data_IF_272494990792
#
_entry.id   IF_272494990792
#
_cell.length_a   1.000
_cell.length_b   1.000
_cell.length_c   1.000
_cell.angle_alpha   90.00
_cell.angle_beta   90.00
_cell.angle_gamma   90.00
#
_symmetry.space_group_name_H-M   'P 1'
#
loop_
_entity.id
_entity.type
_entity.pdbx_description
1 polymer ?
#
# COMPACT_ATOMS: atom_id res chain seq x y z
N UNK A 1 -11.29 0.81 11.42
CA UNK A 1 -10.41 -0.46 10.78
C UNK A 1 -10.81 -1.83 11.10
N UNK A 2 -11.36 -2.24 9.77
CA UNK A 2 -12.05 -3.96 9.92
C UNK A 2 -11.00 -4.77 9.54
N UNK A 3 -10.95 -5.99 9.94
CA UNK A 3 -10.14 -6.80 9.97
C UNK A 3 -11.19 -8.10 9.35
N UNK A 4 -10.43 -9.00 8.04
CA UNK A 4 -11.65 -9.60 7.39
C UNK A 4 -11.07 -10.88 7.61
N UNK A 5 -11.65 -12.33 7.59
CA UNK A 5 -11.38 -13.41 6.98
C UNK A 5 -10.96 -13.11 5.52
N UNK A 6 -10.15 -14.52 4.94
CA UNK A 6 -9.76 -14.50 3.56
C UNK A 6 -11.40 -15.60 2.10
N UNK A 7 -12.80 -15.68 3.44
CA UNK A 7 -13.82 -15.47 3.27
C UNK A 7 -14.63 -14.31 2.78
N UNK A 8 -14.31 -13.42 3.64
CA UNK A 8 -14.79 -12.12 3.47
C UNK A 8 -15.87 -11.65 4.87
N UNK A 9 -15.48 -12.38 5.70
CA UNK A 9 -16.27 -12.87 6.50
C UNK A 9 -15.52 -11.70 8.07
N UNK A 10 -16.04 -10.59 8.34
CA UNK A 10 -15.50 -9.18 9.63
C UNK A 10 -14.85 -10.02 10.47
N UNK A 11 -14.04 -10.58 10.87
CA UNK A 11 -13.38 -11.00 12.38
C UNK A 11 -12.92 -10.18 13.11
N UNK A 12 -12.64 -8.83 12.85
CA UNK A 12 -12.24 -7.60 13.92
C UNK A 12 -12.85 -6.21 13.72
N UNK A 13 -13.39 -5.65 14.60
CA UNK A 13 -13.66 -4.07 13.74
C UNK A 13 -12.91 -3.03 15.05
N UNK A 14 -12.27 -1.90 14.82
CA UNK A 14 -12.13 -0.79 15.28
C UNK A 14 -12.55 0.14 15.23
N UNK A 15 -13.26 0.99 15.76
CA UNK A 15 -14.46 1.96 15.47
C UNK A 15 -12.85 3.65 16.04
N UNK A 16 -12.23 3.42 15.15
CA UNK A 16 -11.29 4.22 15.08
C UNK A 16 -11.12 5.69 14.70
N UNK A 17 -12.52 5.68 14.07
CA UNK A 17 -12.88 6.91 13.11
C UNK A 17 -12.63 6.44 11.64
N UNK A 18 -12.91 7.57 11.30
CA UNK A 18 -12.29 7.76 9.28
C UNK A 18 -10.81 7.56 9.20
N UNK A 19 -10.43 6.28 8.85
CA UNK A 19 -9.14 6.34 8.52
C UNK A 19 -9.19 6.17 6.89
N UNK A 20 -7.59 6.45 6.35
CA UNK A 20 -7.60 6.50 4.88
C UNK A 20 -7.08 5.20 4.55
N UNK A 21 -5.69 5.60 4.21
CA UNK A 21 -5.11 4.17 4.25
C UNK A 21 -4.60 3.52 5.47
N UNK A 22 -4.12 2.48 5.12
CA UNK A 22 -3.79 0.92 6.04
C UNK A 22 -2.54 0.31 5.03
N UNK A 23 -1.45 0.20 6.03
CA UNK A 23 -0.26 -0.78 5.54
C UNK A 23 0.27 -1.53 6.81
N UNK A 24 0.76 -2.74 6.39
CA UNK A 24 1.61 -3.53 7.73
C UNK A 24 3.14 -3.93 7.61
N UNK A 25 3.72 -4.67 8.28
CA UNK A 25 5.10 -4.83 8.09
C UNK A 25 4.98 -6.02 9.58
N UNK A 26 5.96 -7.39 9.02
CA UNK A 26 5.89 -8.47 9.95
C UNK A 26 7.47 -8.12 10.64
N UNK A 27 7.22 -8.45 11.87
CA UNK A 27 8.76 -8.47 12.85
C UNK A 27 8.81 -7.53 13.61
N UNK A 28 7.67 -6.63 14.00
CA UNK A 28 7.76 -5.39 14.73
C UNK A 28 7.81 -6.16 15.99
N UNK A 29 8.82 -5.54 16.99
CA UNK A 29 9.12 -6.42 17.95
C UNK A 29 8.90 -5.05 19.27
N UNK A 30 7.69 -5.27 20.55
CA UNK A 30 7.25 -4.82 21.32
C UNK A 30 7.22 -5.88 22.51
N UNK A 31 8.24 -5.42 23.60
CA UNK A 31 8.39 -6.13 25.06
C UNK A 31 9.04 -7.42 24.75
N UNK A 32 9.80 -7.57 23.49
CA UNK A 32 10.65 -8.57 23.24
C UNK A 32 9.77 -9.88 22.27
N UNK A 33 8.75 -9.99 22.30
CA UNK A 33 7.57 -9.88 21.37
C UNK A 33 7.40 -9.56 20.25
N UNK A 34 7.56 -10.49 18.76
CA UNK A 34 7.61 -10.31 17.22
C UNK A 34 5.79 -10.29 17.15
N UNK A 35 5.79 -9.10 16.45
CA UNK A 35 4.02 -8.62 15.89
C UNK A 35 4.25 -8.41 14.61
N UNK A 36 3.12 -8.04 13.79
CA UNK A 36 3.09 -7.10 12.82
C UNK A 36 2.47 -6.06 12.87
N UNK A 37 3.32 -4.69 12.47
CA UNK A 37 3.08 -3.70 13.34
C UNK A 37 1.89 -3.14 12.07
N UNK A 38 1.16 -2.66 12.19
CA UNK A 38 -0.62 -2.02 11.13
C UNK A 38 -0.05 -0.99 11.14
N UNK A 39 -0.50 -0.06 10.48
CA UNK A 39 -0.46 1.78 10.51
C UNK A 39 -1.64 1.83 9.50
N UNK A 40 -2.10 3.22 10.30
CA UNK A 40 -3.47 3.77 9.29
C UNK A 40 -3.47 5.46 9.48
N UNK A 41 -3.42 5.80 8.62
CA UNK A 41 -3.60 7.56 8.61
C UNK A 41 -5.12 7.97 8.51
N UNK A 42 -5.28 9.02 9.49
CA UNK A 42 -6.42 9.44 10.08
C UNK A 42 -6.52 11.09 10.15
N UNK A 43 -6.87 11.44 8.65
CA UNK A 43 -6.79 13.03 8.51
C UNK A 43 -7.70 14.00 9.51
N UNK A 44 -8.98 13.36 9.80
CA UNK A 44 -9.83 13.98 10.37
C UNK A 44 -9.53 14.20 12.05
N UNK A 45 -8.68 13.22 12.39
CA UNK A 45 -7.68 13.29 13.46
C UNK A 45 -6.96 14.24 13.76
N UNK A 46 -6.10 14.55 12.29
CA UNK A 46 -4.67 14.71 12.65
C UNK A 46 -3.61 13.81 12.88
N UNK A 47 -3.65 12.37 12.74
CA UNK A 47 -2.54 11.40 13.27
C UNK A 47 -2.66 9.92 12.54
N UNK A 48 -1.87 9.04 13.57
CA UNK A 48 -1.66 7.55 12.87
C UNK A 48 -2.27 7.07 13.81
N UNK A 49 -3.43 5.68 13.71
CA UNK A 49 -3.24 5.25 14.21
C UNK A 49 -2.38 3.84 14.15
N UNK A 50 -2.07 3.15 15.28
CA UNK A 50 -1.69 1.66 15.05
C UNK A 50 -2.24 0.45 15.52
N UNK A 51 -1.84 -0.76 15.48
CA UNK A 51 -2.18 -1.96 15.47
C UNK A 51 -1.47 -2.81 15.76
N UNK A 52 -1.39 -3.84 16.67
CA UNK A 52 0.17 -4.83 16.59
C UNK A 52 -1.30 -5.92 16.39
N UNK A 53 -0.86 -6.92 15.45
CA UNK A 53 -1.49 -8.20 14.78
C UNK A 53 -0.24 -9.19 15.95
N UNK A 54 -0.93 -10.14 16.32
CA UNK A 54 -0.36 -11.07 16.65
C UNK A 54 -0.36 -12.33 15.88
N UNK A 55 1.02 -13.05 15.05
CA UNK A 55 1.38 -13.49 13.79
C UNK A 55 0.91 -15.10 14.17
N UNK A 56 0.45 -15.30 15.48
CA UNK A 56 0.36 -16.58 16.32
C UNK A 56 -1.31 -16.43 16.24
N UNK A 57 -1.84 -15.76 17.07
CA UNK A 57 -3.22 -15.88 17.24
C UNK A 57 -3.90 -15.34 16.04
N UNK A 58 -3.87 -14.47 15.51
CA UNK A 58 -3.90 -13.60 13.96
C UNK A 58 -5.01 -12.80 14.83
N UNK A 59 -4.89 -12.37 16.44
CA UNK A 59 -5.54 -11.51 16.95
C UNK A 59 -4.94 -9.58 16.62
N UNK A 60 -6.03 -9.12 16.32
CA UNK A 60 -5.25 -7.83 16.25
C UNK A 60 -5.79 -6.33 17.41
N UNK A 61 -4.35 -5.73 17.89
CA UNK A 61 -5.02 -5.01 19.16
C UNK A 61 -4.43 -3.67 18.78
N UNK A 62 -5.67 -2.25 19.25
CA UNK A 62 -5.22 -1.02 19.50
C UNK A 62 -3.26 -1.06 20.01
N UNK A 63 -2.65 0.05 19.62
CA UNK A 63 -1.57 -0.22 20.22
C UNK A 63 -1.06 1.25 20.65
N UNK A 64 -1.75 2.23 19.32
CA UNK A 64 -1.68 3.60 20.21
C UNK A 64 -2.13 4.62 19.16
N UNK A 65 -2.28 6.09 19.18
CA UNK A 65 -2.69 7.02 18.65
C UNK A 65 -1.43 7.39 18.60
N UNK A 66 -0.88 8.38 17.48
CA UNK A 66 0.45 9.28 17.35
C UNK A 66 -0.46 10.22 16.71
N UNK A 67 0.04 11.50 17.33
CA UNK A 67 -0.41 13.00 16.79
C UNK A 67 0.61 13.73 15.49
N UNK A 68 -0.19 13.91 14.59
CA UNK A 68 0.87 14.70 13.26
C UNK A 68 1.49 16.11 13.71
N UNK A 69 0.45 16.51 14.97
CA UNK A 69 0.20 18.49 15.10
C UNK A 69 -0.53 18.93 14.06
N UNK A 70 -0.39 19.76 13.29
CA UNK A 70 -0.73 20.40 11.98
C UNK A 70 -0.77 19.94 10.88
N UNK A 71 0.18 18.77 10.96
CA UNK A 71 0.01 17.86 9.60
C UNK A 71 -1.20 16.74 9.57
N UNK A 72 -2.09 17.21 8.25
CA UNK A 72 -3.27 16.75 7.80
C UNK A 72 -2.80 15.08 7.26
N UNK A 73 -2.50 14.24 7.52
CA UNK A 73 -2.21 12.63 7.19
C UNK A 73 -3.33 12.11 5.47
N UNK A 74 -2.68 11.47 4.74
CA UNK A 74 -3.84 11.22 3.74
C UNK A 74 -3.14 9.77 3.39
N UNK A 75 -2.77 9.74 2.10
CA UNK A 75 -1.74 8.44 1.88
C UNK A 75 -1.08 8.23 3.01
N UNK A 76 -0.90 7.09 3.10
CA UNK A 76 -0.02 5.90 4.04
C UNK A 76 0.55 4.58 3.92
N UNK A 77 1.58 4.00 4.31
CA UNK A 77 2.26 3.07 3.85
C UNK A 77 3.37 3.20 5.15
N UNK A 78 3.85 1.44 5.27
CA UNK A 78 4.89 1.08 6.46
C UNK A 78 5.83 0.52 5.77
N UNK A 79 7.50 1.37 6.18
CA UNK A 79 8.37 0.77 5.44
C UNK A 79 8.81 0.04 6.68
N UNK A 80 10.13 -0.80 6.06
CA UNK A 80 11.40 -1.74 6.79
C UNK A 80 12.09 -1.54 6.31
N UNK A 81 13.11 -0.44 6.25
CA UNK A 81 14.32 -0.52 5.57
C UNK A 81 16.02 -0.81 6.81
N UNK A 82 16.23 -2.04 6.63
CA UNK A 82 17.73 -2.48 7.42
C UNK A 82 17.09 -2.27 8.53
N UNK A 83 15.76 -2.90 9.32
CA UNK A 83 15.26 -3.20 10.14
C UNK A 83 14.37 -1.98 10.60
N UNK A 84 14.79 -0.84 10.37
CA UNK A 84 14.10 0.46 10.52
C UNK A 84 13.03 0.44 10.59
N UNK A 85 11.83 0.05 11.11
CA UNK A 85 10.01 0.95 10.76
C UNK A 85 9.91 2.12 10.89
N UNK A 86 8.90 2.03 9.85
CA UNK A 86 8.88 3.72 9.44
C UNK A 86 7.42 3.66 9.03
N UNK A 87 6.87 4.64 9.71
CA UNK A 87 5.57 4.96 9.27
C UNK A 87 5.67 6.39 8.08
N UNK A 88 4.37 6.19 7.13
CA UNK A 88 5.03 7.23 5.83
C UNK A 88 3.62 8.02 5.80
N UNK A 89 3.65 9.31 5.41
CA UNK A 89 2.55 9.62 5.27
C UNK A 89 2.60 10.37 4.71
N UNK A 90 1.52 10.48 3.32
CA UNK A 90 1.62 12.31 2.97
C UNK A 90 0.66 13.42 2.69
N UNK A 91 0.39 14.05 1.65
CA UNK A 91 -0.83 15.05 2.83
C UNK A 91 -1.17 15.64 0.65
N UNK A 92 -2.45 15.90 1.39
CA UNK A 92 -3.32 16.92 0.21
C UNK A 92 -2.31 18.09 -0.89
N UNK A 93 -1.44 18.57 0.17
CA UNK A 93 -0.48 19.57 -0.13
C UNK A 93 0.63 19.16 -1.04
N UNK A 94 0.94 17.74 -1.17
CA UNK A 94 2.54 17.67 -1.33
C UNK A 94 3.28 17.04 -1.03
N UNK A 95 2.80 17.45 0.71
CA UNK A 95 3.90 17.31 1.44
C UNK A 95 4.47 15.58 1.83
N UNK A 96 5.12 14.89 2.28
CA UNK A 96 5.67 13.33 2.57
C UNK A 96 6.50 13.61 4.24
N UNK A 97 5.92 12.99 5.29
CA UNK A 97 6.75 13.13 6.60
C UNK A 97 7.04 11.30 6.70
N UNK A 98 8.11 11.40 6.81
CA UNK A 98 8.59 9.87 7.70
C UNK A 98 9.16 9.98 8.68
N UNK A 99 8.48 9.16 9.48
CA UNK A 99 9.09 8.75 10.79
C UNK A 99 9.55 7.53 11.32
N UNK A 100 10.31 7.11 12.15
CA UNK A 100 10.69 5.74 12.30
C UNK A 100 10.01 5.93 13.96
N UNK A 101 9.54 4.40 13.84
CA UNK A 101 8.79 4.22 15.33
C UNK A 101 9.30 3.02 15.76
N UNK A 102 9.01 3.15 17.01
CA UNK A 102 9.78 1.68 18.47
C UNK A 102 8.66 2.01 19.45
N UNK A 103 9.32 1.05 20.05
CA UNK A 103 7.91 0.95 21.46
C UNK A 103 9.02 1.64 22.28
N UNK A 104 8.31 2.70 23.05
CA UNK A 104 9.20 2.84 24.34
C UNK A 104 9.27 2.10 25.39
N UNK A 105 10.09 2.85 26.99
CA UNK A 105 9.91 1.85 28.13
C UNK A 105 8.80 1.27 28.31
N UNK A 106 7.44 2.43 28.29
CA UNK A 106 6.03 1.15 28.91
C UNK A 106 5.52 0.79 27.75
N UNK A 107 6.24 0.51 26.29
CA UNK A 107 5.58 -0.78 25.22
C UNK A 107 4.79 0.41 24.74
N UNK A 108 4.65 1.85 24.55
CA UNK A 108 3.85 2.88 23.51
C UNK A 108 4.26 2.86 22.29
N UNK A 109 3.86 3.49 21.41
CA UNK A 109 4.10 3.60 19.83
C UNK A 109 4.81 4.75 20.44
N UNK A 110 6.18 5.02 20.16
CA UNK A 110 7.23 6.36 19.88
C UNK A 110 7.42 6.63 18.85
N UNK A 111 7.57 7.78 18.18
CA UNK A 111 7.87 8.55 16.79
C UNK A 111 8.69 9.12 17.07
N UNK A 112 9.90 9.66 15.99
CA UNK A 112 10.80 10.43 15.35
C UNK A 112 10.88 10.94 13.94
N UNK A 113 10.33 11.94 13.60
CA UNK A 113 10.47 12.62 12.15
C UNK A 113 11.92 12.65 11.87
N UNK A 114 12.10 11.33 10.47
CA UNK A 114 13.56 11.91 9.81
C UNK A 114 13.66 12.48 9.18
N UNK A 115 12.37 12.86 8.12
CA UNK A 115 12.56 13.67 7.01
C UNK A 115 11.52 13.93 6.63
N UNK A 116 11.45 14.81 6.49
CA UNK A 116 9.90 15.66 5.41
C UNK A 116 10.24 16.09 3.55
N UNK A 117 9.85 15.16 2.23
CA UNK A 117 10.02 15.31 1.73
C UNK A 117 8.84 16.27 0.70
N UNK A 118 8.41 16.54 -0.92
CA UNK A 118 7.46 16.74 -0.98
C UNK A 118 7.62 16.77 -2.51
N UNK A 119 6.49 16.53 -3.33
CA UNK A 119 6.01 16.94 -4.57
C UNK A 119 4.76 17.45 -5.22
N UNK A 120 4.67 18.21 -6.10
CA UNK A 120 3.93 19.11 -6.83
C UNK A 120 2.47 20.01 -6.15
N UNK A 121 1.67 18.80 -6.23
CA UNK A 121 0.59 18.68 -6.35
C UNK A 121 0.27 17.22 -5.35
N UNK A 122 -1.32 17.15 -5.14
CA UNK A 122 -1.55 15.80 -4.32
C UNK A 122 -1.45 14.51 -4.58
N UNK A 123 -0.61 13.95 -3.52
CA UNK A 123 -0.54 12.57 -3.72
C UNK A 123 -1.19 11.54 -2.60
N UNK A 124 -0.94 10.44 -2.91
CA UNK A 124 -1.74 9.61 -2.10
C UNK A 124 -0.89 8.00 -1.98
N UNK A 125 -1.38 7.08 -3.00
CA UNK A 125 -0.61 5.85 -3.07
C UNK A 125 0.82 5.95 -2.78
N UNK A 126 1.17 5.12 -1.94
CA UNK A 126 2.58 5.23 -1.60
C UNK A 126 3.18 3.29 -1.04
N UNK A 127 4.27 2.70 -1.55
CA UNK A 127 4.71 1.79 -1.15
C UNK A 127 6.56 1.66 -1.07
N UNK A 128 6.75 0.82 -0.22
CA UNK A 128 8.25 0.53 -0.04
C UNK A 128 8.67 -0.65 -0.72
N UNK A 129 9.76 -0.69 -0.94
CA UNK A 129 10.50 -1.69 -1.28
C UNK A 129 11.59 -1.72 -0.21
N UNK A 130 10.78 -2.46 1.17
CA UNK A 130 11.84 -2.58 1.97
C UNK A 130 13.13 -3.42 1.64
N UNK A 131 13.58 -4.14 0.43
CA UNK A 131 14.94 -4.76 -0.13
C UNK A 131 16.02 -3.71 0.04
N UNK A 132 15.10 -2.38 -1.28
CA UNK A 132 16.28 -1.65 -1.27
C UNK A 132 15.62 -0.32 -0.63
N UNK A 133 15.26 -0.35 0.24
CA UNK A 133 14.38 1.28 0.37
C UNK A 133 14.06 2.04 -0.51
N UNK A 134 13.68 1.77 -1.70
CA UNK A 134 12.76 2.72 -2.53
C UNK A 134 11.12 2.78 -1.91
N UNK A 135 10.75 4.43 -1.70
CA UNK A 135 9.78 4.85 -1.35
C UNK A 135 9.36 5.08 -2.80
N UNK A 136 8.11 4.41 -3.10
CA UNK A 136 7.39 5.09 -4.53
C UNK A 136 5.88 5.86 -3.72
N UNK A 137 5.78 6.98 -4.74
CA UNK A 137 4.49 7.66 -4.16
C UNK A 137 3.91 7.98 -5.61
N UNK A 138 2.55 7.70 -5.65
CA UNK A 138 1.70 8.51 -6.70
C UNK A 138 1.16 9.74 -6.52
N UNK A 139 1.50 10.85 -7.76
CA UNK A 139 0.82 12.19 -7.29
C UNK A 139 -0.22 11.70 -8.58
N UNK A 140 -1.40 11.90 -8.15
CA UNK A 140 -2.46 11.72 -8.55
C UNK A 140 -2.88 11.93 -10.03
N UNK A 141 -2.19 13.14 -10.52
CA UNK A 141 -2.57 13.69 -11.56
C UNK A 141 -1.49 14.27 -12.62
N UNK A 142 0.02 13.52 -12.17
CA UNK A 142 1.24 13.65 -12.33
C UNK A 142 2.03 12.14 -12.55
N UNK A 143 1.68 11.33 -11.92
CA UNK A 143 2.45 10.09 -12.19
C UNK A 143 3.40 9.61 -11.12
N UNK A 144 4.33 8.55 -10.93
CA UNK A 144 4.77 7.86 -10.15
C UNK A 144 6.48 8.56 -10.10
N UNK A 145 6.36 8.74 -8.85
CA UNK A 145 7.89 9.18 -7.86
C UNK A 145 8.62 8.22 -7.73
N UNK A 146 10.23 8.08 -6.90
CA UNK A 146 10.63 7.52 -6.52
C UNK A 146 11.23 8.35 -5.45
N UNK A 147 11.55 8.02 -4.00
CA UNK A 147 12.87 8.02 -3.70
C UNK A 147 13.95 7.10 -3.19
N UNK A 148 15.11 6.86 -2.39
CA UNK A 148 15.88 6.22 -1.39
C UNK A 148 15.56 6.90 0.35
N UNK A 149 15.38 5.59 0.99
CA UNK A 149 14.76 5.94 2.32
C UNK A 149 16.08 5.85 2.83
N UNK A 150 17.34 5.36 2.37
CA UNK A 150 18.99 5.66 3.35
C UNK A 150 19.41 6.71 3.85
N UNK A 151 19.80 6.84 4.38
CA UNK A 151 20.33 7.98 5.23
C UNK A 151 21.44 8.94 4.04
N UNK A 152 20.85 9.85 4.00
CA UNK A 152 21.65 10.80 2.82
C UNK A 152 21.30 10.53 1.59
N UNK A 153 20.30 9.93 1.07
CA UNK A 153 19.75 10.27 0.45
C UNK A 153 19.22 11.61 0.06
N UNK A 154 19.11 11.83 -1.32
CA UNK A 154 18.76 12.90 -2.38
C UNK A 154 17.01 12.99 -1.69
N UNK A 155 16.47 14.10 -1.67
CA UNK A 155 14.77 14.82 -1.17
C UNK A 155 14.64 14.98 -2.82
N UNK A 156 14.91 15.11 -3.76
CA UNK A 156 14.52 15.19 -5.24
C UNK A 156 13.99 13.99 -6.01
N UNK A 157 12.78 13.43 -5.92
CA UNK A 157 12.33 12.83 -6.50
C UNK A 157 12.77 12.04 -8.08
N UNK A 158 12.97 11.19 -8.33
CA UNK A 158 13.15 10.46 -9.26
C UNK A 158 11.65 10.30 -10.44
N UNK A 159 11.19 10.40 -11.45
CA UNK A 159 10.04 10.04 -12.04
C UNK A 159 10.67 8.62 -12.63
N UNK A 160 9.07 8.09 -12.14
CA UNK A 160 9.04 6.21 -12.99
C UNK A 160 8.20 6.01 -13.83
N UNK A 161 7.01 6.72 -14.07
CA UNK A 161 6.15 7.14 -14.82
C UNK A 161 5.24 8.35 -15.03
N UNK A 162 4.40 8.64 -15.70
CA UNK A 162 4.31 10.31 -16.12
C UNK A 162 2.63 9.99 -16.30
N UNK A 163 1.49 10.53 -15.76
CA UNK A 163 0.23 10.50 -16.32
C UNK A 163 0.51 10.91 -17.80
N UNK A 164 0.14 10.04 -18.60
CA UNK A 164 -0.04 10.52 -20.08
C UNK A 164 -1.49 10.54 -21.31
N UNK A 165 -2.56 9.58 -19.93
CA UNK A 165 -3.81 9.74 -20.52
C UNK A 165 -3.93 8.82 -22.14
N UNK A 166 -3.07 7.65 -21.54
CA UNK A 166 -2.61 6.42 -22.64
C UNK A 166 -2.61 4.98 -21.63
N UNK A 167 -0.98 5.43 -21.55
CA UNK A 167 -1.00 4.45 -20.16
C UNK A 167 -1.71 4.47 -19.12
N UNK A 168 -1.67 5.62 -18.38
CA UNK A 168 -1.93 5.97 -16.99
C UNK A 168 -2.96 7.10 -16.99
N UNK A 169 -3.81 6.82 -16.87
CA UNK A 169 -5.01 8.01 -16.90
C UNK A 169 -5.08 7.80 -15.61
N UNK A 170 -5.06 9.35 -15.27
CA UNK A 170 -5.47 10.52 -13.77
C UNK A 170 -6.67 9.65 -13.38
N UNK A 171 -6.88 9.43 -11.69
CA UNK A 171 -5.75 9.30 -10.96
C UNK A 171 -4.97 8.28 -10.93
N UNK A 172 -3.50 8.42 -10.21
CA UNK A 172 -2.46 7.65 -9.92
C UNK A 172 -2.61 7.14 -8.55
N UNK A 173 -3.55 6.81 -7.96
CA UNK A 173 -4.08 5.90 -7.02
C UNK A 173 -2.87 4.81 -6.07
N UNK A 174 -3.55 3.63 -5.08
CA UNK A 174 -2.78 2.80 -4.66
C UNK A 174 -2.14 2.14 -5.27
N UNK A 175 -0.75 1.73 -4.78
CA UNK A 175 0.60 1.53 -5.22
C UNK A 175 0.91 0.20 -4.30
N UNK A 176 1.34 -0.77 -5.01
CA UNK A 176 1.91 -1.80 -4.39
C UNK A 176 2.96 -2.60 -5.33
N UNK A 177 3.38 -3.67 -4.14
CA UNK A 177 4.44 -4.32 -5.18
C UNK A 177 4.32 -5.90 -5.01
N UNK A 178 4.15 -6.29 -6.25
CA UNK A 178 3.97 -8.17 -6.48
C UNK A 178 5.86 -8.92 -6.31
N UNK A 179 5.77 -9.72 -5.24
CA UNK A 179 7.19 -10.46 -5.48
C UNK A 179 6.81 -11.72 -6.19
N UNK A 180 6.98 -12.42 -7.28
CA UNK A 180 7.20 -13.07 -7.87
C UNK A 180 8.86 -14.14 -8.69
N UNK A 181 8.87 -15.07 -7.74
CA UNK A 181 10.25 -14.92 -7.62
C UNK A 181 11.52 -14.59 -7.59
N UNK A 182 12.20 -14.54 -8.65
CA UNK A 182 13.19 -13.55 -9.21
C UNK A 182 12.90 -12.10 -9.43
N UNK A 183 11.23 -11.82 -10.05
CA UNK A 183 10.51 -10.42 -10.38
C UNK A 183 10.18 -9.65 -9.50
N UNK A 184 10.11 -8.41 -9.39
CA UNK A 184 9.47 -7.35 -8.41
C UNK A 184 8.38 -6.58 -9.61
N UNK A 185 7.21 -6.22 -9.26
CA UNK A 185 6.50 -5.64 -9.90
C UNK A 185 5.76 -4.63 -9.06
N UNK A 186 6.04 -3.33 -9.57
CA UNK A 186 5.66 -2.05 -8.78
C UNK A 186 3.98 -2.12 -9.87
N UNK A 187 3.15 -2.07 -9.30
CA UNK A 187 1.52 -2.34 -9.22
C UNK A 187 1.08 -1.25 -9.20
N UNK A 188 0.59 -0.03 -9.94
CA UNK A 188 -0.56 1.09 -9.87
C UNK A 188 -2.01 1.11 -10.43
N UNK A 189 -2.49 1.68 -9.63
CA UNK A 189 -4.44 1.49 -9.81
C UNK A 189 -4.30 2.98 -11.02
N UNK A 190 -4.78 2.97 -11.94
CA UNK A 190 -4.74 4.43 -12.52
C UNK A 190 -6.53 4.53 -12.65
N UNK A 191 -6.93 5.21 -11.53
CA UNK A 191 -8.63 5.28 -11.81
C UNK A 191 -9.39 5.56 -12.39
N UNK A 192 -8.68 6.78 -13.94
CA UNK A 192 -9.40 7.67 -14.46
C UNK A 192 -10.40 6.66 -15.87
N UNK A 193 -9.45 4.99 -15.53
CA UNK A 193 -9.67 4.33 -16.49
C UNK A 193 -9.88 2.94 -16.18
N UNK A 194 -10.21 2.64 -14.67
CA UNK A 194 -10.30 1.26 -14.36
C UNK A 194 -9.49 0.65 -14.41
N UNK A 195 -8.02 0.56 -14.88
CA UNK A 195 -6.77 0.01 -15.19
C UNK A 195 -6.02 -0.19 -14.24
N UNK A 196 -4.61 -1.31 -13.89
CA UNK A 196 -3.74 -1.39 -13.66
C UNK A 196 -2.34 -1.58 -14.40
N UNK A 197 -1.43 -0.68 -14.09
CA UNK A 197 -0.58 -0.39 -14.60
C UNK A 197 0.73 -1.25 -13.64
N UNK A 198 1.49 -2.04 -14.86
CA UNK A 198 2.70 -2.81 -13.97
C UNK A 198 3.73 -2.78 -14.48
N UNK A 199 5.00 -2.36 -13.80
CA UNK A 199 6.16 -2.21 -14.30
C UNK A 199 7.02 -3.14 -13.33
N UNK A 200 7.75 -3.58 -13.89
CA UNK A 200 8.81 -5.08 -13.52
C UNK A 200 9.88 -3.94 -12.90
N UNK A 201 9.91 -4.53 -11.71
CA UNK A 201 11.20 -3.26 -10.85
C UNK A 201 12.53 -3.25 -11.12
N UNK A 202 13.40 -3.41 -12.16
CA UNK A 202 14.64 -3.39 -12.66
C UNK A 202 15.59 -2.11 -13.17
N UNK A 203 16.69 -1.76 -13.10
CA UNK A 203 17.19 -0.27 -13.83
C UNK A 203 16.53 0.80 -12.80
N UNK A 204 17.12 1.93 -13.18
CA UNK A 204 16.87 3.15 -12.69
C UNK A 204 15.24 3.47 -13.60
N UNK A 205 14.61 2.96 -14.49
CA UNK A 205 13.12 3.64 -15.25
C UNK A 205 12.04 2.38 -15.16
N UNK A 206 12.54 1.00 -14.46
CA UNK A 206 11.76 0.35 -14.65
C UNK A 206 11.41 0.07 -15.81
N UNK A 207 11.24 -1.41 -16.38
CA UNK A 207 10.30 -1.52 -17.32
C UNK A 207 8.76 -1.86 -17.41
N UNK A 208 7.88 -1.04 -17.81
CA UNK A 208 6.71 -1.30 -18.32
C UNK A 208 6.36 -2.60 -18.88
N UNK A 209 5.38 -3.45 -18.64
CA UNK A 209 5.02 -4.86 -18.85
C UNK A 209 3.80 -4.61 -19.25
N UNK A 210 3.17 -4.06 -18.74
CA UNK A 210 1.51 -3.92 -19.59
C UNK A 210 0.49 -3.06 -18.69
N UNK A 211 -0.87 -3.51 -19.12
CA UNK A 211 -1.64 -2.90 -17.98
C UNK A 211 -2.80 -4.19 -18.01
N UNK A 212 -3.80 -4.25 -17.23
CA UNK A 212 -5.16 -5.13 -16.85
C UNK A 212 -6.01 -4.35 -16.62
N UNK A 213 -7.40 -4.78 -16.91
CA UNK A 213 -8.64 -4.10 -15.82
C UNK A 213 -9.26 -5.78 -15.31
N UNK A 214 -10.01 -5.62 -14.44
CA UNK A 214 -11.03 -6.52 -14.04
C UNK A 214 -12.02 -6.12 -14.60
N UNK A 215 -12.89 -7.35 -14.95
CA UNK A 215 -14.21 -7.30 -15.85
C UNK A 215 -14.98 -8.55 -14.99
N UNK A 216 -16.27 -7.74 -15.61
CA UNK A 216 -17.33 -9.39 -14.97
C UNK A 216 -17.28 -10.34 -15.10
N UNK A 217 -17.12 -11.36 -13.92
CA UNK A 217 -17.06 -12.69 -14.23
C UNK A 217 -18.19 -13.22 -13.50
N UNK A 218 -18.32 -14.71 -13.23
CA UNK A 218 -19.04 -15.68 -13.19
C UNK A 218 -19.17 -15.56 -10.87
N UNK A 219 -18.04 -14.70 -10.65
CA UNK A 219 -17.91 -15.43 -9.33
C UNK A 219 -17.77 -13.91 -8.72
N UNK A 220 -17.86 -12.76 -9.14
CA UNK A 220 -17.25 -11.29 -8.89
C UNK A 220 -17.43 -10.63 -9.90
N UNK A 221 -17.73 -9.46 -9.81
CA UNK A 221 -18.08 -8.07 -10.41
C UNK A 221 -16.75 -7.62 -11.10
N UNK A 222 -16.75 -6.73 -11.66
CA UNK A 222 -16.02 -5.85 -12.21
C UNK A 222 -15.02 -5.32 -11.20
N UNK A 223 -13.84 -4.35 -11.69
CA UNK A 223 -13.87 -3.46 -10.30
C UNK A 223 -13.76 -2.32 -11.32
N UNK A 224 -14.07 -1.28 -10.58
CA UNK A 224 -13.77 -0.01 -10.65
C UNK A 224 -13.30 1.13 -9.85
N UNK A 225 -12.98 2.51 -10.16
CA UNK A 225 -12.87 3.72 -9.66
C UNK A 225 -11.83 3.01 -8.64
N UNK A 226 -10.81 2.16 -8.69
CA UNK A 226 -10.29 1.62 -7.50
C UNK A 226 -8.82 3.27 -6.57
N UNK A 227 -9.39 3.13 -5.42
CA UNK A 227 -8.29 4.13 -4.79
C UNK A 227 -7.00 2.60 -4.70
N UNK A 228 -7.50 1.79 -3.39
CA UNK A 228 -6.11 0.97 -2.49
C UNK A 228 -6.21 -0.29 -3.31
N UNK A 229 -4.88 -0.65 -3.66
CA UNK A 229 -4.96 -2.03 -3.44
C UNK A 229 -3.42 -2.66 -3.19
N UNK A 230 -3.44 -4.17 -2.88
CA UNK A 230 -2.09 -4.57 -1.84
C UNK A 230 -2.18 -6.24 -2.34
N UNK A 231 -0.93 -6.68 -2.23
CA UNK A 231 -0.13 -7.88 -2.83
C UNK A 231 0.36 -8.54 -2.03
N UNK A 232 -0.16 -10.00 -2.13
CA UNK A 232 0.30 -11.10 -1.25
C UNK A 232 0.80 -12.20 -2.16
N UNK A 233 2.36 -11.75 -1.98
CA UNK A 233 3.26 -13.18 -2.42
C UNK A 233 3.23 -14.46 -2.02
N UNK A 234 2.84 -15.31 -2.81
CA UNK A 234 3.26 -17.29 -2.30
C UNK A 234 1.60 -17.44 -1.74
N UNK A 235 1.72 -18.23 -1.13
CA UNK A 235 0.43 -19.19 -0.65
C UNK A 235 -0.58 -18.59 0.44
N UNK A 236 -1.83 -18.30 -0.02
CA UNK A 236 -2.59 -17.65 0.89
C UNK A 236 -4.67 -17.78 0.37
N UNK A 237 -5.12 -18.51 1.20
CA UNK A 237 -6.08 -19.44 1.13
C UNK A 237 -6.33 -20.40 0.19
N UNK A 238 -7.11 -20.00 -0.62
CA UNK A 238 -7.53 -20.47 -1.94
C UNK A 238 -6.34 -20.16 -2.92
N UNK A 239 -5.66 -19.33 -3.12
CA UNK A 239 -4.25 -18.40 -4.35
C UNK A 239 -3.20 -19.30 -3.47
N UNK A 240 -2.30 -20.65 -4.36
CA UNK A 240 -1.39 -21.05 -4.54
C UNK A 240 0.34 -20.20 -4.33
N UNK A 241 -0.10 -18.94 -5.31
CA UNK A 241 1.02 -18.35 -6.12
C UNK A 241 0.67 -16.78 -5.66
N UNK A 242 -0.08 -16.20 -4.46
CA UNK A 242 -0.48 -15.11 -4.43
C UNK A 242 -1.73 -14.98 -5.17
N UNK A 243 -2.30 -13.40 -4.70
CA UNK A 243 -2.80 -12.86 -4.81
C UNK A 243 -3.16 -11.43 -4.36
N UNK A 244 -3.94 -10.46 -5.19
CA UNK A 244 -3.86 -8.96 -5.16
C UNK A 244 -5.41 -8.82 -4.53
N UNK A 245 -5.57 -7.26 -3.59
CA UNK A 245 -6.99 -7.33 -3.57
C UNK A 245 -7.16 -5.57 -3.90
N UNK A 246 -8.34 -5.66 -4.53
CA UNK A 246 -8.38 -4.05 -4.88
C UNK A 246 -10.02 -3.78 -4.70
N UNK A 247 -9.27 -2.50 -3.97
CA UNK A 247 -10.85 -1.44 -3.88
C UNK A 247 -11.62 -1.05 -5.19
N UNK A 248 -12.99 -1.45 -4.64
CA UNK A 248 -14.12 -1.44 -5.80
C UNK A 248 -14.73 -0.65 -5.30
N UNK A 249 -15.61 0.62 -5.96
CA UNK A 249 -16.42 1.44 -5.76
C UNK A 249 -18.05 1.21 -5.76
N UNK A 250 -17.61 0.04 -6.80
CA UNK A 250 -19.38 0.06 -6.98
C UNK A 250 -19.59 -1.36 -7.57
N UNK A 251 -19.96 -2.30 -5.80
CA UNK A 251 -19.93 -3.80 -5.88
C UNK A 251 -21.73 -3.77 -6.61
N UNK A 252 -21.52 -4.61 -7.60
CA UNK A 252 -23.17 -4.82 -8.21
C UNK A 252 -23.26 -6.15 -7.60
N UNK A 253 -25.41 -6.37 -7.26
CA UNK A 253 -26.03 -5.61 -7.98
C UNK A 253 -26.53 -4.29 -6.96
N UNK A 254 -25.46 -4.00 -5.64
CA UNK A 254 -25.73 -2.99 -4.76
C UNK A 254 -25.37 -1.72 -4.57
N UNK A 255 -25.76 -0.74 -5.51
CA UNK A 255 -25.81 0.50 -6.08
C UNK A 255 -25.17 1.25 -4.87
N UNK A 256 -23.70 2.12 -4.71
CA UNK A 256 -23.21 2.60 -3.57
C UNK A 256 -22.86 2.03 -2.55
N UNK A 257 -23.01 0.50 -2.70
CA UNK A 257 -21.82 -0.64 -1.60
C UNK A 257 -20.71 -0.56 -2.38
N UNK A 258 -19.36 -0.07 -1.53
CA UNK A 258 -18.01 -0.21 -2.07
C UNK A 258 -17.15 -1.87 -0.76
N UNK A 259 -16.48 -2.32 -1.52
CA UNK A 259 -15.81 -3.40 -0.95
C UNK A 259 -14.56 -3.73 -1.60
N UNK A 260 -14.11 -4.84 -1.17
CA UNK A 260 -12.74 -5.08 -1.82
C UNK A 260 -12.62 -6.86 -2.45
N UNK A 261 -12.20 -6.91 -3.60
CA UNK A 261 -12.15 -8.22 -5.00
C UNK A 261 -11.18 -8.83 -4.77
N UNK A 262 -11.03 -9.91 -4.86
CA UNK A 262 -9.52 -10.62 -4.36
C UNK A 262 -9.29 -11.58 -5.39
N UNK A 263 -8.08 -11.05 -6.55
CA UNK A 263 -7.81 -11.55 -7.68
C UNK A 263 -6.72 -12.54 -7.45
N UNK A 264 -6.41 -13.98 -8.37
CA UNK A 264 -5.08 -15.16 -8.28
C UNK A 264 -4.71 -14.39 -8.80
N UNK A 265 -3.08 -14.34 -8.15
CA UNK A 265 -1.71 -13.46 -9.24
C UNK A 265 -1.83 -14.39 -10.70
N UNK A 266 -2.15 -15.71 -10.49
CA UNK A 266 -2.00 -16.72 -11.93
C UNK A 266 -2.96 -16.14 -12.92
N UNK A 267 -4.00 -15.34 -12.34
CA UNK A 267 -4.90 -15.10 -13.45
C UNK A 267 -4.22 -13.55 -14.49
N UNK A 268 -3.81 -12.62 -13.42
CA UNK A 268 -3.10 -11.53 -13.74
C UNK A 268 -2.01 -11.85 -14.81
N UNK A 269 -0.59 -12.47 -14.31
CA UNK A 269 0.52 -12.97 -14.99
C UNK A 269 -0.04 -13.49 -15.96
N UNK A 270 -1.42 -14.69 -16.35
CA UNK A 270 -1.39 -15.21 -17.60
C UNK A 270 -1.75 -13.89 -18.81
N UNK A 271 -2.96 -13.08 -18.06
CA UNK A 271 -3.22 -11.95 -18.99
C UNK A 271 -2.20 -10.94 -19.47
N UNK A 272 -0.98 -10.74 -18.58
CA UNK A 272 0.05 -9.92 -19.38
C UNK A 272 1.41 -10.73 -19.72
N UNK A 273 0.91 -12.16 -20.06
CA UNK A 273 2.07 -12.87 -20.78
C UNK A 273 3.38 -12.70 -19.21
N UNK A 274 3.31 -12.52 -18.24
CA UNK A 274 4.70 -12.39 -17.03
C UNK A 274 4.88 -13.85 -16.89
N UNK A 275 6.47 -13.85 -17.17
CA UNK A 275 6.99 -15.25 -16.57
C UNK A 275 6.93 -15.95 -15.49
N UNK A 276 6.45 -17.00 -15.66
CA UNK A 276 6.28 -17.66 -14.17
C UNK A 276 6.96 -17.99 -13.26
N UNK A 277 6.95 -18.11 -11.92
CA UNK A 277 7.62 -18.22 -10.68
C UNK A 277 8.51 -19.43 -11.57
N UNK A 278 9.77 -18.89 -11.44
CA UNK A 278 11.01 -20.27 -11.86
C UNK A 278 10.78 -21.35 -10.85
N UNK A 279 10.92 -22.68 -10.66
CA UNK A 279 11.21 -23.72 -9.77
C UNK A 279 12.25 -23.57 -9.49
#
# INVERSE_FOLDING_TARGET
>A
LYVHNMDGTVKQFFPSGALNNVDLRSGFKVGGKDYVLVGASADEKLGLYTYLLDPVTLETKEWGFITTGDYEPYGFCVGNYNGQFQLIADAKSGEVRIWTVTADANGAPAVKLERTLKVGSQPEGCVVDDATGNLYLGEEDVGIWRWNLAPGSSDTPESIAKVDRKRITDDVEGLTIMRDGAHKYLIASSQGDDTYNVFRIEGAAHTYVGRFAIVDGDKIDGVTATDGLDAWSGPIGQFPEGAMAFHDDQDKPDPGQQNYKMVDWRDIRKALNLPGAAQ
#
